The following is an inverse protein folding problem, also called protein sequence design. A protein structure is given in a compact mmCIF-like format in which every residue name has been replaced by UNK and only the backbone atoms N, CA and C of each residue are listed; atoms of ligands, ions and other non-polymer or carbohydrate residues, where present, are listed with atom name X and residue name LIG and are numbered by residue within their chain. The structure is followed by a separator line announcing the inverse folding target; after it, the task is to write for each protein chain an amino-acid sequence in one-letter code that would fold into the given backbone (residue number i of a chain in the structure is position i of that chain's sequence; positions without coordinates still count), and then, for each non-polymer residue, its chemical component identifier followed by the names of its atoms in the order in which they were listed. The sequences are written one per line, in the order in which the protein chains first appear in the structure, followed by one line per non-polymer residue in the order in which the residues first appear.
data_IF_842725141186
#
_entry.id   IF_842725141186
#
_cell.length_a   1.000
_cell.length_b   1.000
_cell.length_c   1.000
_cell.angle_alpha   90.00
_cell.angle_beta   90.00
_cell.angle_gamma   90.00
#
_symmetry.space_group_name_H-M   'P 1'
#
loop_
_entity.id
_entity.type
_entity.pdbx_description
1 polymer ?
#
# COMPACT_ATOMS: atom_id res chain seq x y z
N UNK A 1 9.49 19.00 33.68
CA UNK A 1 9.66 18.41 32.46
C UNK A 1 8.36 17.34 32.00
N UNK A 2 7.56 18.25 31.05
CA UNK A 2 6.93 17.86 30.69
C UNK A 2 7.20 16.64 29.35
N UNK A 3 6.50 15.36 29.81
CA UNK A 3 6.42 13.92 29.11
C UNK A 3 6.02 14.50 28.01
N UNK A 4 6.49 13.88 26.58
CA UNK A 4 5.99 13.83 25.38
C UNK A 4 4.85 13.16 25.14
N UNK A 5 3.61 13.04 25.91
CA UNK A 5 2.35 12.43 25.54
C UNK A 5 2.03 11.82 24.45
N UNK A 6 3.07 11.79 23.43
CA UNK A 6 2.10 12.06 21.71
C UNK A 6 2.64 10.02 21.36
N UNK A 7 3.51 9.21 22.60
CA UNK A 7 3.58 7.85 21.83
C UNK A 7 2.01 7.14 23.34
N UNK A 8 1.63 8.14 24.13
CA UNK A 8 0.75 7.18 24.90
C UNK A 8 -0.82 7.32 24.10
N UNK A 9 -1.15 5.65 24.53
CA UNK A 9 -2.34 5.64 23.85
C UNK A 9 -3.52 6.40 24.21
N UNK A 10 -3.46 6.47 25.87
CA UNK A 10 -4.87 6.70 26.71
C UNK A 10 -4.84 8.37 26.44
N UNK A 11 -4.54 8.91 26.02
CA UNK A 11 -4.19 10.09 25.01
C UNK A 11 -4.33 10.58 24.21
N UNK A 12 -3.53 9.51 23.07
CA UNK A 12 -4.00 10.26 21.48
C UNK A 12 -4.72 8.98 20.81
N UNK A 13 -5.27 7.62 21.45
CA UNK A 13 -5.59 6.49 20.83
C UNK A 13 -7.11 7.00 20.83
N UNK A 14 -7.73 6.25 19.77
CA UNK A 14 -9.14 6.07 19.15
C UNK A 14 -10.30 6.19 20.41
N UNK A 15 -10.83 7.02 21.29
CA UNK A 15 -11.67 6.87 21.81
C UNK A 15 -13.18 6.15 21.65
N UNK A 16 -13.47 6.21 20.41
CA UNK A 16 -14.93 5.53 20.13
C UNK A 16 -14.79 4.09 19.96
N UNK A 17 -13.90 3.85 19.67
CA UNK A 17 -13.39 2.45 19.37
C UNK A 17 -12.78 1.22 20.29
N UNK A 18 -12.44 1.88 21.70
CA UNK A 18 -11.69 1.02 22.34
C UNK A 18 -12.35 -0.26 23.36
N UNK A 19 -13.85 -0.06 22.99
CA UNK A 19 -14.28 -1.50 23.24
C UNK A 19 -14.52 -2.83 22.75
N UNK A 20 -13.52 -3.86 22.91
CA UNK A 20 -13.36 -4.99 22.12
C UNK A 20 -14.71 -5.88 21.70
N UNK A 21 -15.82 -5.55 22.72
CA UNK A 21 -16.81 -5.83 22.40
C UNK A 21 -17.84 -5.37 21.64
N UNK A 22 -17.59 -4.30 21.01
CA UNK A 22 -18.30 -3.13 20.36
C UNK A 22 -16.88 -3.33 18.98
N UNK A 23 -16.01 -3.90 18.48
CA UNK A 23 -15.63 -4.20 17.54
C UNK A 23 -15.95 -4.67 16.71
N UNK A 24 -17.25 -3.71 15.47
CA UNK A 24 -17.74 -4.40 14.23
C UNK A 24 -16.04 -4.74 13.57
N UNK A 25 -15.94 -5.71 12.89
CA UNK A 25 -14.87 -6.07 11.71
C UNK A 25 -15.48 -5.71 10.43
N UNK A 26 -16.53 -5.70 9.91
CA UNK A 26 -17.05 -5.53 8.63
C UNK A 26 -17.36 -4.02 8.48
N UNK A 27 -17.16 -3.19 9.44
CA UNK A 27 -16.98 -1.86 9.45
C UNK A 27 -15.37 -1.17 8.58
N UNK A 28 -15.80 -0.20 7.78
CA UNK A 28 -14.36 -0.04 7.56
C UNK A 28 -13.58 1.15 8.30
N UNK A 29 -14.17 1.93 9.02
CA UNK A 29 -13.54 3.11 10.16
C UNK A 29 -13.25 1.96 11.11
N UNK A 30 -13.58 1.36 11.61
CA UNK A 30 -13.01 0.47 12.66
C UNK A 30 -11.79 -0.84 12.34
N UNK A 31 -11.93 -0.91 11.32
CA UNK A 31 -11.02 -1.51 9.91
C UNK A 31 -9.52 -0.38 10.00
N UNK A 32 -9.85 0.29 9.22
CA UNK A 32 -8.97 1.41 8.98
C UNK A 32 -8.71 1.97 10.61
N UNK A 33 -9.19 2.32 11.65
CA UNK A 33 -8.59 2.76 12.55
C UNK A 33 -7.74 1.72 13.49
N UNK A 34 -8.05 0.96 13.34
CA UNK A 34 -7.19 -0.60 14.44
C UNK A 34 -6.16 -0.49 13.18
N UNK A 35 -5.65 -0.60 12.08
CA UNK A 35 -4.94 -0.65 11.40
C UNK A 35 -3.79 0.44 11.37
N UNK A 36 -4.50 1.61 12.02
CA UNK A 36 -3.48 2.76 11.82
C UNK A 36 -2.89 2.98 13.11
N UNK A 37 -3.54 1.96 14.20
CA UNK A 37 -2.75 1.69 15.83
C UNK A 37 -2.09 1.33 15.59
N UNK A 38 -2.54 -0.20 15.08
CA UNK A 38 -1.56 -1.17 14.59
C UNK A 38 0.13 -0.68 14.16
N UNK A 39 -0.09 0.33 13.41
CA UNK A 39 1.24 0.90 12.72
C UNK A 39 1.62 1.86 13.74
N UNK A 40 0.81 2.92 14.15
CA UNK A 40 1.91 3.56 15.25
C UNK A 40 2.00 2.47 16.50
N UNK A 41 1.43 1.57 17.10
CA UNK A 41 1.64 0.49 17.75
C UNK A 41 3.45 0.40 17.44
N UNK A 42 4.36 0.13 16.45
CA UNK A 42 5.08 0.09 15.49
C UNK A 42 6.33 1.31 15.60
N UNK A 43 6.19 2.36 15.66
CA UNK A 43 6.54 3.72 15.68
C UNK A 43 6.78 4.07 17.24
N UNK A 44 5.51 3.25 18.06
CA UNK A 44 5.89 4.16 19.48
C UNK A 44 6.77 2.99 20.13
N UNK A 45 6.88 1.17 19.61
CA UNK A 45 7.50 0.12 20.05
C UNK A 45 9.26 0.75 19.63
N UNK A 46 9.49 1.22 18.33
CA UNK A 46 10.48 1.55 18.23
C UNK A 46 11.08 2.97 18.76
N UNK A 47 10.18 3.82 19.32
CA UNK A 47 10.49 4.73 20.15
C UNK A 47 10.95 3.59 21.67
N UNK A 48 10.09 3.37 22.18
CA UNK A 48 10.49 2.41 23.70
C UNK A 48 12.04 1.65 23.44
N UNK A 49 12.18 0.90 22.13
CA UNK A 49 13.65 1.06 22.29
C UNK A 49 14.64 1.82 21.90
N UNK A 50 14.75 2.88 21.23
CA UNK A 50 15.68 3.54 20.94
C UNK A 50 15.98 4.30 21.85
N UNK A 51 14.53 5.21 22.83
CA UNK A 51 15.11 5.80 24.21
C UNK A 51 15.38 5.07 25.36
N UNK A 52 15.04 3.60 25.24
CA UNK A 52 15.17 2.36 26.39
C UNK A 52 14.66 2.91 27.31
N UNK A 53 12.79 3.06 26.92
CA UNK A 53 12.01 3.62 28.18
C UNK A 53 12.07 2.29 29.28
N UNK A 54 11.79 2.54 30.47
CA UNK A 54 11.84 1.87 31.57
C UNK A 54 10.74 1.03 31.52
N UNK A 55 9.16 2.20 31.30
CA UNK A 55 7.97 1.66 31.08
C UNK A 55 7.54 1.91 29.43
N UNK A 56 7.15 0.33 28.82
CA UNK A 56 6.52 0.55 27.55
C UNK A 56 5.26 1.15 27.72
N UNK A 57 5.30 2.09 26.42
CA UNK A 57 4.09 2.69 26.09
C UNK A 57 3.35 1.87 24.74
N UNK A 58 3.93 1.25 23.95
CA UNK A 58 3.98 0.40 22.77
C UNK A 58 2.76 -0.88 22.98
N UNK A 59 2.78 -1.10 23.80
CA UNK A 59 1.70 -2.41 23.74
C UNK A 59 0.18 -2.37 23.89
N UNK A 60 -0.23 -1.02 24.79
CA UNK A 60 -1.47 -0.65 24.75
C UNK A 60 -1.97 -0.14 22.97
N UNK A 61 -1.53 -0.08 22.07
CA UNK A 61 -1.47 0.31 20.81
C UNK A 61 -1.87 -0.72 20.43
N UNK A 62 -1.98 -2.23 20.76
CA UNK A 62 -2.32 -3.24 19.99
C UNK A 62 -3.11 -4.18 20.65
N UNK A 63 -2.79 -4.44 22.10
CA UNK A 63 -3.64 -5.13 23.22
C UNK A 63 -4.92 -4.35 23.37
N UNK A 64 -4.98 -3.14 22.99
CA UNK A 64 -6.89 -2.51 22.98
C UNK A 64 -7.44 -2.77 22.34
N UNK A 65 -7.20 -3.97 21.28
CA UNK A 65 -7.95 -4.59 20.10
C UNK A 65 -7.79 -5.63 20.14
N UNK A 66 -7.01 -6.66 21.01
CA UNK A 66 -7.25 -7.96 20.96
C UNK A 66 -5.99 -8.95 20.70
N UNK A 67 -5.20 -8.03 19.76
CA UNK A 67 -3.81 -8.49 19.49
C UNK A 67 -2.67 -8.27 20.26
N UNK A 68 -1.37 -9.52 19.88
CA UNK A 68 -0.38 -9.26 20.70
C UNK A 68 1.13 -9.47 19.97
N UNK A 69 2.25 -8.94 19.93
CA UNK A 69 2.77 -9.06 19.16
C UNK A 69 3.80 -10.13 19.33
N UNK A 70 3.58 -10.77 17.75
CA UNK A 70 3.87 -12.08 17.39
C UNK A 70 5.70 -11.85 17.23
N UNK A 71 5.96 -11.17 16.55
CA UNK A 71 7.16 -11.05 15.82
C UNK A 71 7.99 -9.26 15.41
N UNK A 72 9.09 -8.76 15.60
CA UNK A 72 9.72 -8.07 15.30
C UNK A 72 10.30 -7.91 13.78
N UNK A 73 10.10 -6.79 12.74
CA UNK A 73 11.13 -6.74 11.69
C UNK A 73 12.32 -5.85 11.76
N UNK A 74 13.34 -5.92 12.04
CA UNK A 74 14.34 -5.58 12.13
C UNK A 74 15.40 -5.45 10.94
N UNK A 75 16.48 -4.23 11.19
CA UNK A 75 17.41 -3.86 10.22
C UNK A 75 18.40 -3.45 10.90
N UNK A 76 19.50 -3.99 10.44
CA UNK A 76 20.63 -3.23 11.30
C UNK A 76 21.14 -1.79 10.13
N UNK A 77 21.48 -0.62 10.63
CA UNK A 77 21.38 0.50 10.14
C UNK A 77 23.17 0.60 10.14
N UNK A 78 24.04 0.24 9.19
CA UNK A 78 25.30 0.61 9.13
C UNK A 78 25.73 1.40 8.69
N UNK A 79 26.94 1.97 9.77
CA UNK A 79 28.01 3.20 9.50
C UNK A 79 29.52 3.03 8.52
N UNK A 80 30.06 3.63 8.08
CA UNK A 80 31.48 3.29 8.19
C UNK A 80 32.45 2.05 8.87
N UNK A 81 31.69 2.58 9.75
CA UNK A 81 32.84 1.56 11.15
C UNK A 81 32.17 0.61 11.24
N UNK A 82 31.03 -0.12 10.69
CA UNK A 82 30.30 -1.34 11.07
C UNK A 82 28.62 -0.92 11.62
N UNK A 83 27.81 -1.95 11.52
CA UNK A 83 26.63 -1.63 12.08
C UNK A 83 26.40 -0.88 14.21
N UNK A 84 25.53 -0.06 13.52
CA UNK A 84 25.93 0.65 15.01
C UNK A 84 24.51 0.52 15.65
N UNK A 85 23.27 0.09 15.04
CA UNK A 85 22.11 -0.15 15.79
C UNK A 85 21.11 -0.86 14.75
N UNK A 86 20.39 -1.65 15.18
CA UNK A 86 18.99 -2.62 14.80
C UNK A 86 17.82 -1.46 15.10
N UNK A 87 17.19 -1.25 13.69
CA UNK A 87 15.87 -0.28 13.74
C UNK A 87 14.80 -1.51 13.45
N UNK A 88 13.45 -1.22 14.97
CA UNK A 88 12.58 -1.99 14.25
C UNK A 88 11.33 -0.94 13.23
N UNK A 89 11.42 -1.81 11.48
CA UNK A 89 10.57 -0.92 10.90
C UNK A 89 9.58 -1.70 10.68
N UNK A 90 8.64 -2.71 11.30
CA UNK A 90 7.87 -3.29 11.13
C UNK A 90 7.36 -4.24 12.10
N UNK A 91 6.04 -4.99 12.03
CA UNK A 91 5.74 -6.00 13.40
C UNK A 91 4.85 -6.78 12.62
N UNK A 92 4.62 -8.13 13.04
CA UNK A 92 3.23 -8.75 12.67
C UNK A 92 3.00 -9.11 14.46
N UNK A 93 1.32 -8.83 14.12
CA UNK A 93 0.43 -9.09 15.45
C UNK A 93 -0.66 -10.49 15.16
N UNK A 94 -0.49 -11.38 15.96
CA UNK A 94 -1.20 -11.88 16.19
C UNK A 94 -2.47 -11.53 16.71
N UNK A 95 -4.02 -11.94 16.10
CA UNK A 95 -5.48 -12.22 17.23
C UNK A 95 -5.78 -12.61 18.02
N UNK A 96 -5.64 -12.82 18.94
CA UNK A 96 -6.49 -13.86 20.27
C UNK A 96 -7.31 -13.35 21.24
N UNK A 97 -8.28 -13.03 20.82
CA UNK A 97 -9.19 -12.90 21.80
C UNK A 97 -9.98 -14.54 22.92
N UNK A 98 -10.10 -13.86 23.62
CA UNK A 98 -10.75 -14.79 25.04
C UNK A 98 -12.24 -14.89 24.63
N UNK A 99 -12.87 -14.37 23.66
CA UNK A 99 -14.60 -14.05 23.38
C UNK A 99 -14.98 -15.21 22.27
N UNK A 100 -16.35 -15.29 22.55
CA UNK A 100 -16.99 -16.78 21.36
C UNK A 100 -16.72 -15.95 20.31
N UNK A 101 -17.14 -16.96 18.56
CA UNK A 101 -17.05 -16.85 17.58
C UNK A 101 -18.31 -16.33 17.15
N UNK A 102 -19.13 -15.89 17.36
CA UNK A 102 -20.72 -15.57 17.26
C UNK A 102 -20.08 -14.33 16.27
N UNK A 103 -19.60 -13.79 15.66
CA UNK A 103 -19.41 -12.67 14.71
C UNK A 103 -19.79 -13.27 13.01
N UNK A 104 -20.58 -12.40 12.23
CA UNK A 104 -20.87 -12.28 11.05
C UNK A 104 -19.83 -12.07 10.24
N UNK A 105 -18.45 -11.41 10.15
CA UNK A 105 -16.95 -11.83 9.85
C UNK A 105 -16.05 -11.74 10.46
N UNK A 106 -14.67 -12.74 10.26
CA UNK A 106 -13.52 -13.38 11.22
C UNK A 106 -12.82 -12.01 10.89
N UNK A 107 -12.43 -11.59 12.55
CA UNK A 107 -11.04 -10.79 12.59
C UNK A 107 -9.86 -11.35 11.54
N UNK A 108 -9.16 -10.62 11.18
CA UNK A 108 -7.79 -10.91 10.56
C UNK A 108 -7.10 -12.20 11.77
N UNK A 109 -6.24 -13.30 10.97
CA UNK A 109 -5.50 -13.44 12.29
C UNK A 109 -4.08 -13.04 12.62
N UNK A 110 -3.77 -12.63 11.41
CA UNK A 110 -2.72 -11.57 11.42
C UNK A 110 -2.56 -10.29 10.78
N UNK A 111 -1.84 -9.26 11.54
CA UNK A 111 -1.59 -7.55 10.78
C UNK A 111 -0.08 -7.84 10.80
N UNK A 112 0.20 -7.55 9.86
CA UNK A 112 1.67 -7.27 9.54
C UNK A 112 1.90 -5.79 9.25
N UNK A 113 2.65 -4.53 9.79
CA UNK A 113 2.15 -3.44 10.09
C UNK A 113 3.17 -2.73 9.91
N UNK A 114 3.92 -1.86 8.94
CA UNK A 114 5.27 -0.72 9.18
C UNK A 114 5.33 -0.05 8.95
N UNK A 115 5.94 0.61 9.74
CA UNK A 115 6.43 2.41 9.87
C UNK A 115 7.09 2.73 8.38
N UNK A 116 6.67 4.03 8.21
CA UNK A 116 7.58 4.79 7.57
C UNK A 116 8.87 5.30 8.60
N UNK A 117 9.13 6.26 7.62
CA UNK A 117 11.07 7.04 8.20
C UNK A 117 10.68 8.12 9.39
N UNK A 118 11.16 8.25 10.53
CA UNK A 118 11.20 9.22 11.72
C UNK A 118 10.86 10.78 10.94
N UNK A 119 9.87 11.40 11.06
CA UNK A 119 10.39 13.22 10.56
C UNK A 119 11.35 13.65 11.54
N UNK A 120 12.43 13.47 10.38
CA UNK A 120 13.55 14.48 10.56
C UNK A 120 14.10 15.21 9.52
N UNK A 121 14.13 15.24 8.45
CA UNK A 121 14.48 16.02 6.83
C UNK A 121 13.58 15.08 6.03
N UNK A 122 13.02 15.46 5.26
CA UNK A 122 12.19 15.64 3.40
C UNK A 122 13.26 15.01 3.07
N UNK A 123 14.92 15.54 3.23
CA UNK A 123 15.90 14.79 2.28
C UNK A 123 15.97 13.37 2.84
N UNK A 124 15.89 12.80 3.84
CA UNK A 124 15.87 11.29 4.39
C UNK A 124 14.86 10.83 3.80
N UNK A 125 13.50 11.50 3.40
CA UNK A 125 12.60 10.94 2.83
C UNK A 125 12.40 10.63 1.31
N UNK A 126 13.33 11.53 0.71
CA UNK A 126 13.72 11.30 -0.69
C UNK A 126 14.56 10.50 -0.55
N UNK A 127 15.13 10.01 0.15
CA UNK A 127 16.69 9.35 -0.12
C UNK A 127 16.02 7.97 0.01
N UNK A 128 15.66 7.59 1.38
CA UNK A 128 14.71 6.27 1.48
C UNK A 128 13.62 5.75 0.24
N UNK A 129 13.09 7.00 -0.25
CA UNK A 129 12.37 6.44 -1.28
C UNK A 129 12.90 6.19 -2.28
N UNK A 130 13.46 6.87 -2.63
CA UNK A 130 14.65 6.68 -3.92
C UNK A 130 14.95 5.26 -3.61
N UNK A 131 15.90 5.35 -2.48
CA UNK A 131 16.29 3.09 -2.58
C UNK A 131 15.74 2.59 -2.31
N UNK A 132 14.14 2.63 -1.92
CA UNK A 132 12.72 1.85 -2.14
C UNK A 132 12.27 1.74 -3.32
N UNK A 133 12.11 2.79 -4.17
CA UNK A 133 11.66 2.59 -5.77
C UNK A 133 12.57 2.21 -6.73
N UNK A 134 13.93 2.59 -6.55
CA UNK A 134 15.46 2.07 -7.49
C UNK A 134 16.21 0.56 -7.05
N UNK A 135 15.69 -0.09 -5.82
CA UNK A 135 15.80 -1.43 -5.86
C UNK A 135 15.17 -2.62 -4.49
N UNK A 136 14.07 -1.96 -4.78
CA UNK A 136 13.01 -2.75 -4.19
C UNK A 136 12.93 -4.02 -4.46
N UNK A 137 13.68 -4.99 -5.45
CA UNK A 137 13.42 -6.18 -5.38
C UNK A 137 14.59 -6.78 -4.74
N UNK A 138 15.66 -6.11 -4.54
CA UNK A 138 16.80 -6.92 -3.96
C UNK A 138 17.39 -6.58 -2.65
N UNK A 139 16.40 -5.82 -2.10
CA UNK A 139 16.62 -5.81 -0.52
C UNK A 139 15.91 -6.26 0.82
N UNK A 140 16.62 -6.43 1.70
CA UNK A 140 15.97 -7.33 2.84
C UNK A 140 15.24 -7.13 3.61
N UNK A 141 15.02 -5.32 3.04
CA UNK A 141 13.58 -4.72 3.97
C UNK A 141 12.35 -4.96 3.15
N UNK A 142 12.45 -5.67 1.94
CA UNK A 142 10.88 -6.35 1.04
C UNK A 142 10.99 -7.99 1.28
N UNK A 143 12.20 -8.31 0.99
CA UNK A 143 12.60 -9.87 0.79
C UNK A 143 12.69 -10.16 2.13
N UNK A 144 12.49 -10.31 3.66
CA UNK A 144 12.02 -10.65 4.74
C UNK A 144 11.07 -10.25 5.03
N UNK A 145 10.10 -9.35 5.15
CA UNK A 145 8.76 -9.38 5.22
C UNK A 145 7.96 -10.17 4.30
N UNK A 146 8.17 -10.48 2.54
CA UNK A 146 7.47 -11.25 2.02
C UNK A 146 7.75 -12.67 1.67
N UNK A 147 9.10 -13.34 2.79
CA UNK A 147 9.44 -14.46 2.91
C UNK A 147 8.52 -15.04 4.52
N UNK A 148 8.32 -13.68 5.72
CA UNK A 148 7.46 -14.18 6.32
C UNK A 148 5.74 -14.30 6.09
N UNK A 149 5.43 -13.34 5.29
CA UNK A 149 3.84 -13.60 4.77
C UNK A 149 3.94 -14.86 4.05
N UNK A 150 4.81 -15.30 3.03
CA UNK A 150 4.69 -16.76 3.20
C UNK A 150 4.61 -18.00 3.93
N UNK A 151 5.62 -17.58 4.95
CA UNK A 151 5.59 -18.82 5.87
C UNK A 151 4.22 -18.34 7.46
N UNK A 152 3.55 -17.70 7.29
CA UNK A 152 2.31 -17.55 7.74
C UNK A 152 1.08 -17.94 7.22
N UNK A 153 1.39 -17.80 5.34
CA UNK A 153 0.36 -18.22 4.86
C UNK A 153 0.66 -19.88 4.60
N UNK A 154 1.86 -20.60 4.64
CA UNK A 154 1.92 -21.95 4.68
C UNK A 154 1.45 -22.30 5.97
N UNK A 155 1.95 -21.88 7.16
CA UNK A 155 1.31 -22.20 8.29
C UNK A 155 -0.28 -22.16 8.95
N UNK A 156 -0.80 -21.08 7.95
CA UNK A 156 -2.23 -21.00 8.16
C UNK A 156 -2.87 -22.30 7.16
N UNK A 157 -2.36 -22.68 5.75
CA UNK A 157 -3.15 -23.47 5.28
C UNK A 157 -2.99 -25.09 5.76
N UNK A 158 -1.61 -25.47 6.63
CA UNK A 158 -1.66 -26.62 7.27
C UNK A 158 -2.77 -26.85 8.20
N UNK A 159 -3.17 -25.86 8.63
CA UNK A 159 -4.37 -25.70 10.10
C UNK A 159 -5.30 -25.30 9.43
N UNK A 160 -5.83 -24.73 8.32
CA UNK A 160 -7.19 -24.64 7.96
C UNK A 160 -7.49 -26.24 7.05
N UNK A 161 -6.42 -26.51 6.35
CA UNK A 161 -6.91 -28.39 5.85
C UNK A 161 -6.95 -28.96 7.25
N UNK A 162 -6.90 -29.00 8.58
CA UNK A 162 -7.22 -30.19 9.54
C UNK A 162 -8.48 -29.13 10.00
N UNK A 163 -8.54 -27.96 9.74
CA UNK A 163 -10.19 -27.65 10.67
C UNK A 163 -11.40 -27.19 9.53
N UNK A 164 -11.46 -27.49 8.73
CA UNK A 164 -12.75 -27.50 7.30
C UNK A 164 -12.93 -26.05 7.43
N UNK A 165 -12.49 -24.89 6.76
CA UNK A 165 -12.60 -24.17 6.27
C UNK A 165 -13.02 -22.51 7.09
N UNK A 166 -11.88 -21.92 7.50
CA UNK A 166 -11.96 -20.30 7.54
C UNK A 166 -10.88 -19.51 6.41
N UNK A 167 -11.41 -19.31 5.84
CA UNK A 167 -10.74 -18.19 5.01
C UNK A 167 -9.70 -17.45 6.04
N UNK A 168 -8.96 -17.82 6.27
CA UNK A 168 -7.75 -17.24 6.90
C UNK A 168 -7.37 -15.92 6.74
N UNK A 169 -7.59 -14.74 6.98
CA UNK A 169 -7.06 -13.29 6.30
C UNK A 169 -6.33 -13.00 7.33
N UNK A 170 -4.69 -12.25 6.61
CA UNK A 170 -3.76 -11.60 6.70
C UNK A 170 -3.85 -10.44 6.15
N UNK A 171 -4.05 -8.92 7.33
CA UNK A 171 -3.93 -7.78 6.92
C UNK A 171 -2.23 -7.40 6.72
N UNK A 172 -2.10 -6.30 5.58
CA UNK A 172 -1.03 -5.61 5.80
C UNK A 172 -1.46 -4.21 5.82
N UNK A 173 -0.81 -3.39 6.67
CA UNK A 173 -0.78 -1.97 7.16
C UNK A 173 0.38 -1.45 7.31
N UNK A 174 0.33 0.04 6.45
CA UNK A 174 1.68 0.80 6.54
C UNK A 174 1.70 2.59 6.59
N UNK A 175 2.30 3.07 6.89
CA UNK A 175 2.24 4.71 6.52
C UNK A 175 3.59 5.38 5.62
N UNK A 176 2.84 5.53 5.23
CA UNK A 176 4.37 6.28 4.48
C UNK A 176 4.94 5.57 3.91
N UNK A 177 6.60 5.52 4.31
CA UNK A 177 7.54 4.68 3.66
C UNK A 177 7.10 2.96 3.75
N UNK A 178 6.62 2.82 5.16
CA UNK A 178 5.67 1.59 5.45
C UNK A 178 4.80 1.42 4.80
N UNK A 179 3.61 2.11 4.08
CA UNK A 179 2.96 1.91 3.10
C UNK A 179 3.41 1.55 1.91
N UNK A 180 4.34 2.28 1.51
CA UNK A 180 5.61 1.23 0.24
C UNK A 180 5.92 0.31 0.38
N UNK A 181 6.27 0.09 1.80
CA UNK A 181 7.12 -1.56 1.79
C UNK A 181 5.72 -2.20 2.07
N UNK A 182 4.17 -1.89 2.35
CA UNK A 182 3.43 -2.61 2.31
C UNK A 182 2.92 -2.86 1.06
N UNK A 183 2.73 -1.81 0.15
CA UNK A 183 2.50 -2.20 -1.47
C UNK A 183 3.36 -3.48 -1.35
N UNK A 184 4.40 -3.32 -1.86
CA UNK A 184 5.53 -4.21 -2.64
C UNK A 184 5.19 -5.58 -1.89
N UNK A 185 5.24 -5.91 -1.12
CA UNK A 185 4.86 -7.17 0.08
C UNK A 185 3.55 -7.82 -1.09
N UNK A 186 2.50 -7.11 -1.05
CA UNK A 186 0.96 -7.20 -0.92
C UNK A 186 1.16 -7.80 -2.89
N UNK A 187 2.08 -6.88 -3.83
CA UNK A 187 2.22 -7.28 -4.94
C UNK A 187 2.86 -8.47 -5.54
N UNK A 188 4.13 -9.08 -4.24
CA UNK A 188 4.42 -10.04 -4.57
C UNK A 188 3.87 -11.34 -3.70
N UNK A 189 2.63 -10.96 -2.85
CA UNK A 189 1.63 -11.87 -2.60
C UNK A 189 0.86 -12.37 -3.80
N UNK A 190 0.43 -11.13 -4.50
CA UNK A 190 -0.39 -11.59 -5.36
C UNK A 190 -0.07 -12.05 -6.76
N UNK A 191 1.01 -12.10 -7.11
CA UNK A 191 1.60 -12.63 -8.03
C UNK A 191 1.79 -14.09 -7.89
N UNK A 192 1.91 -14.29 -6.97
CA UNK A 192 2.34 -16.41 -6.65
C UNK A 192 1.02 -16.93 -6.89
N UNK A 193 0.84 -18.39 -7.32
CA UNK A 193 0.61 -19.16 -7.38
C UNK A 193 -0.98 -18.79 -7.31
N UNK A 194 -1.32 -18.98 -5.70
CA UNK A 194 -2.53 -19.27 -4.59
C UNK A 194 -2.49 -17.95 -4.14
N UNK A 195 -3.14 -16.63 -4.60
CA UNK A 195 -3.33 -15.39 -3.89
C UNK A 195 -3.79 -15.30 -2.76
N UNK A 196 -3.24 -14.59 -1.43
CA UNK A 196 -4.55 -14.88 -0.28
C UNK A 196 -5.54 -13.85 -0.25
N UNK A 197 -6.21 -13.95 0.01
CA UNK A 197 -7.78 -12.61 0.66
C UNK A 197 -6.58 -11.53 1.63
N UNK A 198 -6.02 -10.47 0.92
CA UNK A 198 -4.64 -9.38 1.59
C UNK A 198 -5.82 -8.43 1.70
N UNK A 199 -6.12 -7.95 2.67
CA UNK A 199 -6.75 -7.02 2.72
C UNK A 199 -5.50 -5.44 3.23
N UNK A 200 -5.43 -4.41 2.56
CA UNK A 200 -4.45 -3.84 3.08
C UNK A 200 -4.53 -2.09 3.14
N UNK A 201 -4.23 -1.64 4.16
CA UNK A 201 -4.50 -0.44 4.33
C UNK A 201 -3.34 0.53 4.09
N UNK A 202 -3.18 1.70 3.40
CA UNK A 202 -1.98 2.07 2.83
C UNK A 202 -2.39 3.41 3.34
N UNK A 203 -1.52 4.40 4.12
CA UNK A 203 -1.68 5.72 4.94
C UNK A 203 -0.75 6.40 4.44
N UNK A 204 -1.05 7.68 3.45
CA UNK A 204 -0.45 8.43 3.02
C UNK A 204 1.01 7.88 2.17
N UNK A 205 0.54 6.58 1.35
CA UNK A 205 2.13 6.19 0.40
C UNK A 205 2.71 7.19 -0.43
N UNK A 206 4.03 7.17 -0.31
CA UNK A 206 4.76 7.93 -1.26
C UNK A 206 4.47 7.55 -2.60
N UNK A 207 4.25 8.38 -3.60
CA UNK A 207 4.21 7.99 -4.97
C UNK A 207 5.71 8.45 -5.73
N UNK A 208 6.08 8.29 -6.79
CA UNK A 208 6.91 8.80 -7.47
C UNK A 208 7.44 9.89 -7.76
N UNK A 209 5.94 10.15 -8.41
CA UNK A 209 6.06 12.08 -9.19
C UNK A 209 6.42 12.77 -7.48
N UNK A 210 6.68 12.15 -6.16
CA UNK A 210 7.01 13.09 -5.69
C UNK A 210 9.03 13.62 -5.73
N UNK A 211 8.96 11.86 -5.88
CA UNK A 211 10.46 11.68 -5.90
C UNK A 211 10.83 12.88 -7.55
N UNK A 212 10.08 12.55 -8.60
CA UNK A 212 10.24 13.41 -9.75
C UNK A 212 10.19 14.93 -9.52
N UNK A 213 9.49 15.22 -8.73
CA UNK A 213 8.92 16.84 -8.51
C UNK A 213 10.26 17.50 -7.69
N UNK A 214 10.66 16.90 -6.43
CA UNK A 214 11.81 17.06 -5.58
C UNK A 214 13.42 17.01 -6.78
N UNK A 215 13.55 16.18 -7.83
CA UNK A 215 14.18 15.93 -8.44
C UNK A 215 14.37 17.52 -9.61
N UNK A 216 13.58 17.72 -10.09
CA UNK A 216 13.03 19.00 -10.70
C UNK A 216 13.40 20.43 -10.08
N UNK A 217 13.04 20.22 -8.93
CA UNK A 217 13.28 21.23 -8.03
C UNK A 217 14.34 21.52 -7.78
N UNK A 218 15.52 20.64 -7.83
CA UNK A 218 16.71 20.76 -7.11
C UNK A 218 17.87 20.59 -8.60
N UNK A 219 16.88 20.74 -10.43
CA UNK A 219 17.32 20.92 -11.26
C UNK A 219 17.88 22.46 -11.42
N UNK A 220 18.89 23.15 -12.07
CA UNK A 220 19.48 23.99 -12.65
C UNK A 220 18.20 24.74 -13.83
N UNK A 221 17.98 25.93 -13.29
CA UNK A 221 16.56 26.43 -14.28
C UNK A 221 16.87 26.23 -15.88
N UNK A 222 18.07 26.22 -16.62
CA UNK A 222 18.91 25.96 -18.12
C UNK A 222 18.39 24.43 -17.89
N UNK A 223 18.53 23.43 -17.27
CA UNK A 223 18.43 22.23 -17.24
C UNK A 223 16.84 21.78 -17.08
N UNK A 224 16.75 22.61 -16.84
CA UNK A 224 14.55 22.87 -16.04
C UNK A 224 14.26 22.55 -18.19
N UNK A 225 14.54 23.82 -18.65
CA UNK A 225 14.29 24.20 -19.64
C UNK A 225 14.89 22.83 -20.70
N UNK A 226 15.93 22.26 -20.95
CA UNK A 226 16.19 20.94 -21.65
C UNK A 226 15.77 19.86 -21.48
N UNK A 227 15.38 19.41 -20.13
CA UNK A 227 14.10 18.18 -20.08
C UNK A 227 12.89 18.40 -20.92
N UNK A 228 12.36 19.22 -21.11
CA UNK A 228 11.32 19.63 -22.32
C UNK A 228 11.76 19.67 -23.67
N UNK A 229 13.25 19.88 -24.16
CA UNK A 229 13.17 19.80 -25.37
C UNK A 229 13.46 18.17 -25.67
N UNK A 230 13.82 17.76 -24.72
CA UNK A 230 14.51 16.06 -25.19
C UNK A 230 13.56 14.91 -25.64
N UNK A 231 12.42 15.25 -25.34
CA UNK A 231 10.73 14.71 -25.96
C UNK A 231 10.86 14.03 -27.12
N UNK A 232 11.53 14.34 -28.55
CA UNK A 232 11.46 14.03 -29.68
C UNK A 232 12.44 13.14 -30.31
N UNK A 233 13.20 12.24 -30.14
CA UNK A 233 14.80 11.85 -30.25
C UNK A 233 14.66 10.26 -29.76
N UNK A 234 13.69 9.23 -29.96
CA UNK A 234 13.76 7.98 -29.75
C UNK A 234 12.69 7.19 -30.36
N UNK A 235 12.84 7.33 -32.10
CA UNK A 235 11.51 6.73 -32.15
C UNK A 235 12.04 5.48 -33.17
N UNK A 236 12.94 4.78 -33.67
CA UNK A 236 13.41 3.25 -34.42
C UNK A 236 13.90 2.63 -33.49
N UNK A 237 14.04 2.46 -32.39
CA UNK A 237 14.49 1.14 -31.70
C UNK A 237 13.53 1.38 -30.30
N UNK A 238 12.67 1.86 -30.01
CA UNK A 238 11.95 2.09 -28.89
C UNK A 238 10.58 1.04 -29.01
N UNK A 239 10.00 0.95 -29.98
CA UNK A 239 8.82 0.37 -30.43
C UNK A 239 8.57 -1.41 -29.82
N UNK A 240 9.73 -1.95 -30.39
CA UNK A 240 9.97 -3.51 -29.76
C UNK A 240 10.40 -3.55 -28.60
N UNK A 241 10.97 -2.31 -27.78
CA UNK A 241 11.25 -2.64 -26.29
C UNK A 241 9.87 -1.92 -25.31
N UNK A 242 8.39 -0.78 -26.33
CA UNK A 242 7.85 -0.64 -25.31
C UNK A 242 6.81 -1.70 -25.41
N UNK A 243 6.37 -2.57 -26.63
CA UNK A 243 5.39 -3.57 -26.62
C UNK A 243 5.88 -4.70 -25.99
N UNK A 244 7.15 -5.51 -25.47
CA UNK A 244 7.28 -6.36 -24.52
C UNK A 244 7.25 -5.80 -23.54
N UNK A 245 7.26 -4.31 -22.71
CA UNK A 245 7.27 -3.67 -21.65
C UNK A 245 5.32 -3.47 -21.49
N UNK A 246 4.59 -3.14 -22.51
CA UNK A 246 3.71 -3.07 -22.44
C UNK A 246 2.81 -4.76 -22.28
N UNK A 247 2.96 -5.48 -22.65
CA UNK A 247 2.89 -7.00 -22.94
C UNK A 247 3.20 -7.28 -21.06
N UNK A 248 4.36 -7.18 -20.64
CA UNK A 248 4.44 -7.28 -19.62
C UNK A 248 3.77 -6.70 -18.16
N UNK A 249 2.76 -5.50 -18.34
CA UNK A 249 2.44 -4.51 -17.62
C UNK A 249 1.15 -5.06 -17.44
N UNK A 250 0.12 -5.42 -18.82
CA UNK A 250 -0.92 -5.61 -18.82
C UNK A 250 -1.14 -7.25 -17.97
N UNK A 251 -0.27 -8.10 -18.15
CA UNK A 251 0.16 -9.25 -17.62
C UNK A 251 0.10 -9.11 -15.89
N UNK A 252 1.02 -8.28 -15.75
CA UNK A 252 0.45 -8.32 -14.07
C UNK A 252 -0.35 -7.03 -13.71
N UNK A 253 -1.08 -6.33 -14.68
CA UNK A 253 -2.25 -5.89 -14.07
C UNK A 253 -3.36 -6.94 -13.91
N UNK A 254 -3.39 -7.61 -14.68
CA UNK A 254 -4.69 -8.85 -15.11
C UNK A 254 -4.14 -9.25 -13.60
N UNK A 255 -2.96 -10.18 -13.00
CA UNK A 255 -2.47 -10.75 -11.73
C UNK A 255 -2.77 -9.76 -10.34
N UNK A 256 -2.51 -8.61 -10.62
CA UNK A 256 -2.79 -7.66 -9.74
C UNK A 256 -4.42 -7.61 -9.37
N UNK A 257 -5.31 -7.12 -10.72
CA UNK A 257 -7.00 -6.50 -10.39
C UNK A 257 -7.84 -7.31 -9.58
N UNK A 258 -7.27 -9.42 -9.14
CA UNK A 258 -8.28 -9.15 -8.07
C UNK A 258 -7.92 -8.05 -6.31
N UNK A 259 -6.47 -7.61 -6.36
CA UNK A 259 -6.03 -7.11 -5.17
C UNK A 259 -6.69 -5.52 -4.89
N UNK A 260 -7.63 -5.36 -4.19
CA UNK A 260 -7.84 -3.84 -3.92
C UNK A 260 -7.36 -3.22 -2.88
N UNK A 261 -6.17 -2.76 -2.50
CA UNK A 261 -6.05 -2.32 -1.64
C UNK A 261 -6.90 -0.90 -1.02
N UNK A 262 -7.24 -0.70 0.15
CA UNK A 262 -7.18 0.80 0.61
C UNK A 262 -6.12 1.58 0.27
N UNK A 263 -6.58 2.58 -0.02
CA UNK A 263 -5.36 4.01 0.04
C UNK A 263 -5.92 5.41 0.15
N UNK A 264 -5.55 5.66 1.79
CA UNK A 264 -6.02 6.52 2.42
C UNK A 264 -5.23 7.86 2.21
N UNK A 265 -5.47 8.83 1.51
CA UNK A 265 -5.08 9.77 0.96
C UNK A 265 -5.55 11.77 1.08
N UNK A 266 -4.39 12.16 1.69
CA UNK A 266 -4.86 13.53 2.05
C UNK A 266 -4.80 14.31 1.48
N UNK A 267 -6.02 15.36 0.50
CA UNK A 267 -5.06 16.30 -0.17
C UNK A 267 -4.11 17.43 -0.54
N UNK A 268 -3.99 17.85 1.08
CA UNK A 268 -2.41 18.54 1.05
C UNK A 268 -1.31 17.75 1.42
N UNK A 269 -1.53 16.39 1.15
CA UNK A 269 -0.11 15.83 1.76
C UNK A 269 0.59 15.46 0.12
N UNK A 270 1.98 16.82 -0.37
CA UNK A 270 1.95 16.68 -1.56
C UNK A 270 2.74 15.07 -1.64
N UNK A 271 3.64 14.12 -0.37
CA UNK A 271 3.69 12.75 -0.20
C UNK A 271 2.91 11.60 -1.33
N UNK A 272 2.02 11.97 -0.75
CA UNK A 272 0.50 10.70 -1.58
C UNK A 272 -0.40 11.75 -2.39
N UNK A 273 0.01 12.79 -3.11
CA UNK A 273 -0.97 13.08 -4.12
C UNK A 273 -0.64 12.56 -5.71
N UNK A 274 0.50 11.86 -5.90
CA UNK A 274 0.45 11.61 -7.04
C UNK A 274 -0.12 10.42 -6.66
N UNK A 275 -0.73 9.93 -6.16
CA UNK A 275 -1.87 8.34 -6.22
C UNK A 275 -3.57 9.21 -6.72
N UNK A 276 -3.53 10.09 -5.91
CA UNK A 276 -4.51 11.35 -6.38
C UNK A 276 -4.78 11.44 -8.03
N UNK A 277 -3.54 11.74 -8.19
CA UNK A 277 -3.69 12.44 -10.08
C UNK A 277 -3.49 11.06 -10.95
N UNK A 278 -2.63 10.15 -10.19
CA UNK A 278 -2.81 9.03 -11.16
C UNK A 278 -4.36 8.71 -11.33
N UNK A 279 -4.72 7.79 -9.92
CA UNK A 279 -6.03 7.37 -10.56
C UNK A 279 -7.00 8.12 -10.66
N UNK A 280 -7.30 9.80 -10.90
CA UNK A 280 -8.30 10.33 -11.39
C UNK A 280 -8.01 10.78 -12.57
N UNK A 281 -6.70 10.82 -13.35
CA UNK A 281 -6.25 10.79 -14.35
C UNK A 281 -6.46 9.52 -15.73
N UNK A 282 -6.35 8.36 -15.29
CA UNK A 282 -6.72 7.04 -15.06
C UNK A 282 -8.00 7.31 -15.71
N UNK A 283 -8.94 7.28 -15.13
CA UNK A 283 -10.37 7.41 -15.15
C UNK A 283 -10.73 8.46 -16.15
N UNK A 284 -10.40 9.23 -15.88
CA UNK A 284 -10.67 10.76 -17.57
C UNK A 284 -10.44 10.02 -18.50
N UNK A 285 -9.54 9.16 -18.34
CA UNK A 285 -9.24 9.27 -19.84
C UNK A 285 -9.55 7.56 -20.12
N UNK A 286 -10.26 6.43 -19.65
CA UNK A 286 -11.10 5.48 -19.78
C UNK A 286 -12.38 6.07 -19.96
N UNK A 287 -12.74 6.95 -19.73
CA UNK A 287 -14.44 7.42 -20.16
C UNK A 287 -14.21 8.19 -21.52
N UNK A 288 -12.45 8.79 -21.81
CA UNK A 288 -12.86 9.64 -23.05
C UNK A 288 -12.44 8.51 -24.10
N UNK A 289 -12.00 7.10 -23.92
CA UNK A 289 -11.57 6.20 -24.76
C UNK A 289 -12.44 4.75 -24.73
N UNK A 290 -13.63 4.62 -25.27
CA UNK A 290 -14.25 3.69 -25.39
C UNK A 290 -13.42 2.14 -25.72
N UNK A 291 -12.36 1.66 -26.42
CA UNK A 291 -11.75 0.90 -27.21
C UNK A 291 -10.36 -0.01 -25.35
N UNK A 292 -11.12 -0.44 -24.65
CA UNK A 292 -11.08 -1.37 -23.59
C UNK A 292 -9.95 -2.26 -23.74
N UNK A 293 -9.13 -2.96 -25.13
CA UNK A 293 -8.02 -3.18 -25.14
C UNK A 293 -6.68 -2.81 -25.22
N UNK A 294 -6.75 -1.17 -25.65
CA UNK A 294 -6.05 -0.22 -26.03
C UNK A 294 -5.50 0.83 -24.93
N UNK A 295 -6.33 0.77 -23.75
CA UNK A 295 -6.14 1.77 -22.71
C UNK A 295 -5.40 1.95 -21.68
N UNK A 296 -5.25 1.18 -20.86
CA UNK A 296 -3.95 0.60 -19.96
C UNK A 296 -2.66 0.89 -20.54
N UNK A 297 -2.34 0.34 -20.98
CA UNK A 297 -0.94 -0.03 -21.93
C UNK A 297 -0.73 1.33 -22.29
N UNK A 298 -1.33 2.37 -22.61
CA UNK A 298 -1.48 3.74 -23.05
C UNK A 298 -0.61 4.82 -21.44
N UNK A 299 -1.67 4.45 -20.48
CA UNK A 299 -0.92 5.04 -19.47
C UNK A 299 0.19 4.76 -19.36
N UNK A 300 0.92 3.19 -19.06
CA UNK A 300 2.10 3.24 -19.12
C UNK A 300 3.11 3.83 -19.83
N UNK A 301 2.77 3.70 -21.18
CA UNK A 301 3.59 4.95 -22.07
C UNK A 301 3.44 6.36 -21.60
N UNK A 302 2.43 6.85 -21.10
CA UNK A 302 2.71 8.34 -21.11
C UNK A 302 3.38 8.63 -19.61
N UNK A 303 3.42 7.55 -19.28
CA UNK A 303 4.49 7.37 -17.69
C UNK A 303 5.46 7.44 -18.06
N UNK A 304 6.16 6.61 -18.95
CA UNK A 304 7.48 5.99 -19.79
C UNK A 304 7.87 7.39 -20.38
N UNK A 305 7.11 8.54 -20.55
CA UNK A 305 7.08 9.66 -21.07
C UNK A 305 7.71 10.46 -20.51
N UNK A 306 7.27 10.60 -19.27
CA UNK A 306 8.05 11.26 -18.53
C UNK A 306 8.81 10.92 -17.66
N UNK A 307 9.72 9.68 -18.08
CA UNK A 307 10.40 8.71 -17.33
C UNK A 307 11.56 8.47 -17.77
N UNK A 308 12.05 9.01 -19.15
CA UNK A 308 13.66 8.91 -19.80
C UNK A 308 14.77 9.15 -18.82
N UNK A 309 14.83 9.91 -17.97
CA UNK A 309 15.84 10.50 -17.00
C UNK A 309 16.15 9.31 -15.62
N UNK A 310 15.04 8.16 -15.45
CA UNK A 310 15.64 7.36 -14.26
C UNK A 310 15.02 6.03 -14.93
N UNK A 311 16.54 5.57 -15.04
CA UNK A 311 17.30 4.02 -14.98
C UNK A 311 16.30 2.87 -15.98
N UNK A 312 17.02 1.98 -16.40
CA UNK A 312 16.51 1.13 -17.20
C UNK A 312 15.84 -0.26 -16.88
N UNK A 313 15.32 -0.01 -15.75
CA UNK A 313 14.28 -1.00 -14.69
C UNK A 313 12.88 -0.97 -14.82
N UNK A 314 12.40 -2.05 -15.08
CA UNK A 314 10.78 -2.04 -15.90
C UNK A 314 9.71 -2.44 -15.21
N UNK A 315 9.94 -2.79 -13.68
CA UNK A 315 9.01 -3.20 -12.82
C UNK A 315 8.64 -2.19 -11.81
N UNK A 316 7.58 -1.23 -12.14
CA UNK A 316 7.18 0.12 -11.66
C UNK A 316 6.39 -0.12 -10.28
N UNK A 317 7.32 -0.65 -9.07
CA UNK A 317 6.27 -1.25 -7.77
C UNK A 317 5.45 -0.54 -7.46
N UNK A 318 5.02 0.57 -7.54
CA UNK A 318 4.02 1.17 -7.15
C UNK A 318 2.45 1.71 -8.10
N UNK A 319 2.46 1.42 -9.34
CA UNK A 319 1.34 1.27 -9.61
C UNK A 319 0.26 -0.35 -9.55
N UNK A 320 -0.78 0.70 -9.31
CA UNK A 320 -1.80 -0.76 -8.62
C UNK A 320 -2.63 -0.69 -10.02
N UNK A 321 -3.67 -1.79 -10.24
CA UNK A 321 -4.73 -1.96 -11.25
C UNK A 321 -6.15 -1.36 -10.26
N UNK A 322 -6.30 -1.82 -9.08
CA UNK A 322 -7.08 -1.77 -8.82
C UNK A 322 -7.31 -1.40 -7.31
N UNK A 323 -7.81 -0.35 -6.64
CA UNK A 323 -7.63 0.51 -5.02
C UNK A 323 -9.26 0.96 -4.94
N UNK A 324 -9.30 1.08 -3.94
CA UNK A 324 -10.36 2.00 -3.00
C UNK A 324 -9.72 2.94 -2.46
N UNK A 325 -9.51 4.26 -3.01
CA UNK A 325 -9.01 5.39 -2.75
C UNK A 325 -9.81 6.45 -1.24
N UNK A 326 -9.62 6.82 -0.44
CA UNK A 326 -10.12 7.37 0.56
C UNK A 326 -9.33 8.33 0.68
N UNK A 327 -10.36 9.78 0.63
CA UNK A 327 -9.80 10.67 0.50
C UNK A 327 -10.01 11.90 1.17
N UNK A 328 -9.34 12.33 2.25
CA UNK A 328 -9.24 13.16 3.67
C UNK A 328 -9.47 14.81 2.64
N UNK A 329 -10.95 15.43 3.28
CA UNK A 329 -10.29 16.80 3.07
C UNK A 329 -10.03 17.52 4.09
N UNK A 330 -10.14 17.29 5.07
CA UNK A 330 -9.73 17.84 6.64
C UNK A 330 -9.01 19.31 6.45
N UNK A 331 -9.61 20.20 6.62
CA UNK A 331 -8.66 21.58 6.50
C UNK A 331 -8.84 21.87 8.05
N UNK A 332 -7.75 21.73 8.93
CA UNK A 332 -8.10 22.14 10.19
C UNK A 332 -5.90 22.78 10.27
N UNK A 333 -5.60 24.23 10.55
CA UNK A 333 -4.32 24.28 10.40
C UNK A 333 -3.54 23.62 11.64
N UNK A 334 -3.58 23.13 12.47
CA UNK A 334 -3.24 22.37 13.55
C UNK A 334 -2.26 20.79 13.01
N UNK A 335 -3.72 20.16 11.85
CA UNK A 335 -2.62 18.55 11.51
C UNK A 335 -1.79 18.99 10.63
N UNK A 336 -0.75 17.73 11.04
CA UNK A 336 0.14 17.17 10.15
C UNK A 336 -0.63 16.21 8.79
N UNK A 337 -0.80 17.36 7.54
CA UNK A 337 -1.50 16.20 6.64
C UNK A 337 -0.79 14.52 6.36
N UNK A 338 0.10 15.17 6.61
CA UNK A 338 1.01 13.33 6.15
C UNK A 338 0.44 12.59 7.55
N UNK A 339 0.25 13.42 8.76
CA UNK A 339 0.75 12.68 10.02
C UNK A 339 -0.29 11.33 9.84
N UNK A 340 0.00 10.20 10.74
CA UNK A 340 -0.79 8.88 10.94
C UNK A 340 -1.84 9.35 11.46
N UNK A 341 -2.20 10.27 12.39
CA UNK A 341 -2.54 9.79 13.46
C UNK A 341 -4.38 10.65 13.32
N UNK A 342 -4.55 11.30 11.83
CA UNK A 342 -5.63 11.14 11.17
C UNK A 342 -6.38 10.49 10.93
N UNK A 343 -5.97 9.35 10.71
CA UNK A 343 -6.83 7.74 10.41
C UNK A 343 -7.09 7.13 11.39
N UNK A 344 -7.19 7.32 12.12
CA UNK A 344 -7.64 6.89 13.60
C UNK A 344 -8.83 7.32 13.91
N UNK A 345 -9.49 9.12 13.54
CA UNK A 345 -10.66 9.68 13.76
C UNK A 345 -11.86 9.08 13.11
N UNK A 346 -12.80 9.44 13.77
CA UNK A 346 -14.26 9.08 13.32
C UNK A 346 -14.07 9.72 11.67
N UNK A 347 -15.33 9.18 11.12
CA UNK A 347 -15.59 9.48 9.67
C UNK A 347 -16.08 10.75 9.28
N UNK A 348 -17.10 10.98 10.80
CA UNK A 348 -17.43 12.23 10.83
C UNK A 348 -16.95 13.44 11.07
N UNK A 349 -15.54 13.18 11.30
CA UNK A 349 -14.38 14.39 11.70
C UNK A 349 -13.86 14.15 10.33
N UNK A 350 -13.47 13.21 9.73
CA UNK A 350 -12.39 13.45 8.61
C UNK A 350 -12.69 13.62 7.22
N UNK A 351 -14.81 13.63 6.89
CA UNK A 351 -15.07 14.13 5.94
C UNK A 351 -14.49 13.32 4.54
N UNK A 352 -14.13 11.67 4.46
CA UNK A 352 -13.35 10.98 3.80
C UNK A 352 -14.88 10.91 2.78
N UNK A 353 -13.93 11.39 1.13
CA UNK A 353 -14.84 10.41 -0.06
C UNK A 353 -13.89 9.28 -0.46
N UNK A 354 -14.58 8.44 -0.56
CA UNK A 354 -14.49 6.86 -0.84
C UNK A 354 -14.42 6.54 -2.54
N UNK A 355 -13.69 6.29 -2.95
CA UNK A 355 -13.56 6.25 -4.63
C UNK A 355 -12.82 4.77 -5.11
N UNK A 356 -13.96 3.92 -5.55
CA UNK A 356 -13.69 2.33 -5.73
C UNK A 356 -12.96 2.49 -7.53
N UNK A 357 -12.18 2.17 -7.93
CA UNK A 357 -10.95 2.00 -9.06
C UNK A 357 -11.04 0.56 -9.04
N UNK A 358 -11.54 0.08 -10.41
CA UNK A 358 -10.88 -1.45 -10.44
C UNK A 358 -10.29 -1.82 -12.08
N UNK A 359 -9.31 -2.22 -12.56
CA UNK A 359 -9.31 -2.89 -13.81
C UNK A 359 -10.23 -3.69 -14.55
N UNK A 360 -10.39 -3.25 -15.69
CA UNK A 360 -11.68 -4.01 -16.13
C UNK A 360 -11.00 -5.35 -17.00
N UNK A 361 -11.25 -6.30 -16.56
CA UNK A 361 -11.05 -7.88 -16.92
C UNK A 361 -11.71 -8.08 -18.14
N UNK A 362 -11.06 -8.10 -19.21
CA UNK A 362 -12.08 -8.71 -20.39
C UNK A 362 -12.53 -10.25 -20.18
N UNK A 363 -13.89 -10.64 -19.84
CA UNK A 363 -14.54 -11.52 -19.96
C UNK A 363 -14.01 -12.42 -21.04
N UNK A 364 -13.81 -13.89 -20.96
CA UNK A 364 -13.72 -14.62 -21.94
C UNK A 364 -15.09 -14.72 -22.77
N UNK A 365 -15.42 -14.22 -23.76
CA UNK A 365 -15.84 -14.80 -24.95
C UNK A 365 -15.94 -16.02 -25.07
N UNK A 366 -17.00 -16.59 -23.78
CA UNK A 366 -17.77 -18.13 -24.37
C UNK A 366 -18.37 -17.76 -25.56
N UNK A 367 -18.03 -18.20 -26.65
CA UNK A 367 -18.60 -18.66 -28.20
C UNK A 367 -19.34 -19.33 -27.94
N UNK A 368 -20.86 -19.45 -27.56
CA UNK A 368 -22.02 -20.64 -27.90
C UNK A 368 -21.96 -20.23 -29.16
N UNK A 369 -21.38 -21.38 -30.11
CA UNK A 369 -22.19 -21.46 -31.33
C UNK A 369 -23.15 -22.26 -31.56
N UNK A 370 -24.37 -21.35 -31.49
CA UNK A 370 -25.70 -22.57 -31.92
C UNK A 370 -25.74 -22.19 -33.42
N UNK A 371 -25.37 -23.56 -34.03
CA UNK A 371 -25.55 -23.79 -35.86
C UNK A 371 -26.98 -23.72 -35.49
N UNK A 372 -27.77 -22.73 -35.74
CA UNK A 372 -29.50 -22.84 -35.97
C UNK A 372 -28.84 -23.24 -37.65
N UNK A 373 -29.72 -24.51 -37.99
CA UNK A 373 -29.63 -25.42 -39.24
C UNK A 373 -31.37 -24.69 -39.82
N UNK A 374 -31.61 -23.87 -40.92
CA UNK A 374 -32.86 -23.63 -41.58
C UNK A 374 -33.33 -25.10 -41.72
N UNK A 375 -34.63 -25.48 -41.95
CA UNK A 375 -35.30 -26.52 -42.69
C UNK A 375 -36.33 -25.92 -43.76
N UNK A 376 -35.97 -26.41 -45.04
CA UNK A 376 -36.64 -26.37 -46.27
C UNK A 376 -38.21 -26.54 -46.02
N UNK A 377 -38.75 -25.53 -47.09
CA UNK A 377 -40.19 -25.31 -47.30
C UNK A 377 -40.40 -26.92 -47.85
N UNK A 378 -41.46 -27.76 -48.20
CA UNK A 378 -42.09 -28.39 -49.18
C UNK A 378 -43.25 -27.89 -49.36
N UNK A 379 -43.71 -27.78 -50.89
CA UNK A 379 -44.58 -27.39 -51.75
C UNK A 379 -45.87 -27.98 -51.31
#
# INVERSE_FOLDING_TARGET
MGSNTADSFDVHGPKHITDLNKIDWDNEEHRRCIAACLVKGVYVHENDRAERRAVKLAPAWWESFGFHLKKELREPIYSIVGVIFDTIYGAIFEYSPSAPRDRCAPPPRYVVAFRGTKPGSIRDYYLDLKIVVNKLEKRTRVQQPCRLVDQLMTDMRKEDEASQGQDSCIWLAGHSLGAAVALVVGRYMMVQEKPPNLRTFLFNPPHVSFITSINLLKLDPVAKESVHRVGNFLRKGAAKVLHSHREHMNNLFQQLSPWVPNLYVHEKDPICQGFIDYFEQRQKFMEGSPRVDTTFAAFSLRDAFWWHPIGKNKDRPQLLPSATLWKSCLDHELHDPHGLQQWWKPDSELRLEAKHYSYPVPQAQTTSTSSARSPAVPA
#
